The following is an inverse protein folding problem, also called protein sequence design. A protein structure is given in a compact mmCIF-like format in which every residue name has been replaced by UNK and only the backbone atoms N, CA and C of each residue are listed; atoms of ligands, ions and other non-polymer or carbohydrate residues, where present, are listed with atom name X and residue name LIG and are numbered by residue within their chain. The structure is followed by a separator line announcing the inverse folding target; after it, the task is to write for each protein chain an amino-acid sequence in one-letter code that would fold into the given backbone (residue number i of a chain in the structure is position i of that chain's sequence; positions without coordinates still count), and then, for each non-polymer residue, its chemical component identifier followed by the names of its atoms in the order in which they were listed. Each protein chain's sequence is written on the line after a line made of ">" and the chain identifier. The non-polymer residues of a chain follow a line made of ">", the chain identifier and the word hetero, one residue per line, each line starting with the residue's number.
data_IF_937177395971
#
_entry.id   IF_937177395971
#
_cell.length_a   1.000
_cell.length_b   1.000
_cell.length_c   1.000
_cell.angle_alpha   90.00
_cell.angle_beta   90.00
_cell.angle_gamma   90.00
#
_symmetry.space_group_name_H-M   'P 1'
#
loop_
_entity.id
_entity.type
_entity.pdbx_description
1 polymer ?
#
# COMPACT_ATOMS: atom_id res chain seq x y z
N UNK A 1 -11.65 -23.12 -5.56
CA UNK A 1 -11.61 -23.38 -4.15
C UNK A 1 -11.02 -22.79 -3.15
N UNK A 2 -10.86 -21.82 -2.10
CA UNK A 2 -9.81 -21.99 -1.33
C UNK A 2 -9.23 -23.08 -0.23
N UNK A 3 -8.37 -23.65 0.29
CA UNK A 3 -8.11 -24.80 0.94
C UNK A 3 -7.40 -23.90 2.34
N UNK A 4 -7.53 -25.05 3.44
CA UNK A 4 -7.15 -24.54 4.57
C UNK A 4 -7.90 -23.67 5.57
N UNK A 5 -7.27 -23.26 6.50
CA UNK A 5 -7.96 -22.47 7.59
C UNK A 5 -8.07 -20.70 7.24
N UNK A 6 -9.14 -20.21 6.56
CA UNK A 6 -9.15 -19.04 5.78
C UNK A 6 -10.15 -18.29 6.87
N UNK A 7 -9.36 -17.22 7.08
CA UNK A 7 -10.59 -16.27 7.76
C UNK A 7 -10.64 -14.64 6.92
N UNK A 8 -12.13 -14.90 6.16
CA UNK A 8 -11.90 -12.93 5.75
C UNK A 8 -12.01 -11.86 7.27
N UNK A 9 -11.86 -11.06 6.59
CA UNK A 9 -11.29 -9.80 6.76
C UNK A 9 -12.39 -8.82 6.20
N UNK A 10 -12.55 -7.73 7.54
CA UNK A 10 -13.12 -6.73 7.27
C UNK A 10 -12.22 -4.76 7.47
N UNK A 11 -12.05 -3.98 6.89
CA UNK A 11 -11.69 -2.68 7.39
C UNK A 11 -11.84 -2.55 9.32
N UNK A 12 -10.80 -1.78 9.63
CA UNK A 12 -11.03 -2.04 11.48
C UNK A 12 -10.86 -2.85 12.01
N UNK A 13 -10.83 -4.12 11.52
CA UNK A 13 -10.43 -5.38 12.66
C UNK A 13 -8.64 -5.17 12.74
N UNK A 14 -9.01 -5.90 14.12
CA UNK A 14 -7.66 -6.08 14.70
C UNK A 14 -7.73 -8.04 15.04
N UNK A 15 -6.60 -8.52 14.43
CA UNK A 15 -6.68 -9.96 15.11
C UNK A 15 -4.55 -10.54 15.50
N UNK A 16 -4.20 -11.90 15.68
CA UNK A 16 -3.67 -12.28 15.84
C UNK A 16 -3.74 -13.76 14.94
N UNK A 17 -2.76 -13.96 14.62
CA UNK A 17 -2.70 -14.85 13.09
C UNK A 17 -0.64 -15.10 13.40
N UNK A 18 -0.89 -17.16 13.47
CA UNK A 18 0.38 -17.43 13.91
C UNK A 18 1.38 -16.71 14.64
N UNK A 19 0.91 -15.64 15.80
CA UNK A 19 1.84 -14.82 16.86
C UNK A 19 2.16 -13.60 15.95
N UNK A 20 1.68 -13.18 15.29
CA UNK A 20 1.71 -12.02 14.22
C UNK A 20 0.27 -11.44 15.01
N UNK A 21 0.32 -10.43 15.24
CA UNK A 21 -0.73 -9.60 15.40
C UNK A 21 -0.95 -8.53 13.59
N UNK A 22 -1.77 -7.75 13.70
CA UNK A 22 -1.99 -6.98 12.77
C UNK A 22 -3.60 -6.33 12.91
N UNK A 23 -3.63 -5.48 12.44
CA UNK A 23 -4.93 -4.69 12.46
C UNK A 23 -4.99 -3.98 10.40
N UNK A 24 -6.00 -3.73 10.13
CA UNK A 24 -7.13 -3.78 9.05
C UNK A 24 -7.05 -1.97 8.56
N UNK A 25 -6.60 -1.60 7.78
CA UNK A 25 -6.81 -0.16 7.19
C UNK A 25 -7.63 -0.06 5.87
N UNK A 26 -8.87 0.83 6.05
CA UNK A 26 -9.97 0.90 4.62
C UNK A 26 -8.86 1.23 3.57
N UNK A 27 -8.66 0.37 2.30
CA UNK A 27 -8.09 1.09 1.29
C UNK A 27 -8.86 1.39 -0.06
N UNK A 28 -9.22 2.32 -0.40
CA UNK A 28 -10.29 2.61 -1.71
C UNK A 28 -9.96 4.16 -2.39
N UNK A 29 -10.62 4.10 -3.42
CA UNK A 29 -10.53 5.35 -4.64
C UNK A 29 -11.31 6.35 -3.73
N UNK A 30 -11.04 7.58 -4.23
CA UNK A 30 -11.63 8.88 -3.03
C UNK A 30 -11.95 9.90 -4.43
N UNK A 31 -10.77 10.08 -5.72
CA UNK A 31 -11.00 10.98 -6.86
C UNK A 31 -12.30 10.66 -8.00
N UNK A 32 -12.63 11.12 -8.77
CA UNK A 32 -13.78 10.84 -9.65
C UNK A 32 -13.45 9.66 -10.64
N UNK A 33 -12.07 10.00 -10.95
CA UNK A 33 -11.72 9.29 -12.89
C UNK A 33 -11.30 7.92 -11.91
N UNK A 34 -11.05 8.00 -10.59
CA UNK A 34 -10.55 6.11 -10.26
C UNK A 34 -11.40 5.63 -9.10
N UNK A 35 -12.72 5.79 -8.88
CA UNK A 35 -13.64 5.99 -8.10
C UNK A 35 -13.82 4.30 -7.98
N UNK A 36 -13.82 4.26 -9.39
CA UNK A 36 -14.36 2.39 -10.06
C UNK A 36 -12.95 1.08 -9.95
N UNK A 37 -12.38 2.20 -9.68
CA UNK A 37 -10.97 0.70 -9.64
C UNK A 37 -10.85 0.20 -8.34
N UNK A 38 -10.98 1.24 -7.17
CA UNK A 38 -11.05 0.28 -5.72
C UNK A 38 -12.23 1.16 -5.11
N UNK A 39 -13.87 0.88 -5.36
CA UNK A 39 -15.23 0.97 -4.79
C UNK A 39 -15.16 0.90 -3.23
N UNK A 40 -15.20 1.93 -2.45
CA UNK A 40 -14.92 1.63 -0.90
C UNK A 40 -16.14 0.63 -0.39
N UNK A 41 -16.76 0.49 -1.31
CA UNK A 41 -18.82 -0.62 -1.10
C UNK A 41 -17.21 -2.24 -1.04
N UNK A 42 -16.19 -2.50 -1.76
CA UNK A 42 -15.44 -3.86 -1.45
C UNK A 42 -14.86 -4.18 -0.63
N UNK A 43 -15.01 -3.11 0.24
CA UNK A 43 -14.15 -3.18 1.70
C UNK A 43 -12.86 -3.59 2.12
N UNK A 44 -12.37 -3.27 1.29
CA UNK A 44 -10.43 -3.86 0.40
C UNK A 44 -9.50 -3.05 1.59
N UNK A 45 -8.75 -3.37 2.07
CA UNK A 45 -8.00 -3.07 3.06
C UNK A 45 -6.37 -2.91 3.02
N UNK A 46 -5.42 -1.99 3.47
CA UNK A 46 -4.33 -2.19 4.06
C UNK A 46 -3.91 -2.86 5.54
N UNK A 47 -2.74 -3.55 5.44
CA UNK A 47 -2.56 -4.12 6.50
C UNK A 47 -1.58 -3.16 7.89
N UNK A 48 -1.75 -3.09 9.26
CA UNK A 48 -0.44 -2.75 9.36
C UNK A 48 -0.33 -4.20 10.31
N UNK A 49 1.11 -4.53 10.68
CA UNK A 49 1.58 -6.02 11.12
C UNK A 49 2.64 -5.47 12.25
N UNK A 50 2.58 -5.96 13.29
CA UNK A 50 3.33 -5.40 14.48
C UNK A 50 3.92 -6.64 14.63
N UNK A 51 5.33 -6.41 14.38
CA UNK A 51 6.81 -7.53 13.91
C UNK A 51 7.68 -7.24 15.11
N UNK A 52 8.13 -7.96 15.91
CA UNK A 52 9.05 -7.24 17.51
C UNK A 52 9.15 -5.90 17.68
N UNK A 53 7.86 -5.61 18.00
CA UNK A 53 7.67 -4.10 18.46
C UNK A 53 7.46 -3.06 17.63
N UNK A 54 7.84 -3.54 16.58
CA UNK A 54 7.98 -2.44 15.15
C UNK A 54 6.56 -2.18 14.32
N UNK A 55 6.10 -1.56 13.98
CA UNK A 55 4.65 -1.53 13.02
C UNK A 55 4.76 -1.20 11.48
N UNK A 56 4.69 -2.20 10.73
CA UNK A 56 4.53 -1.98 9.12
C UNK A 56 3.42 -2.07 8.62
N UNK A 57 3.16 -0.85 7.67
CA UNK A 57 1.85 -0.96 7.10
C UNK A 57 2.23 -0.64 5.85
N UNK A 58 1.10 -1.42 5.17
CA UNK A 58 0.97 -1.91 3.86
C UNK A 58 0.25 -1.55 3.23
N UNK A 59 -0.57 -0.30 2.24
CA UNK A 59 -1.58 0.65 2.30
C UNK A 59 -2.71 -0.02 1.58
N UNK A 60 -1.97 -1.26 0.56
CA UNK A 60 -3.07 -1.88 -0.28
C UNK A 60 -3.37 -1.03 -0.84
N UNK A 61 -4.03 -0.93 -1.83
CA UNK A 61 -4.57 -0.09 -3.95
C UNK A 61 -5.43 1.15 -3.15
N UNK A 62 -5.22 2.02 -3.76
CA UNK A 62 -6.48 3.26 -3.02
C UNK A 62 -5.97 5.02 -2.99
N UNK A 63 -6.54 5.65 -2.91
CA UNK A 63 -6.46 7.05 -2.87
C UNK A 63 -6.06 7.77 -1.31
N UNK A 64 -5.54 8.86 -1.51
CA UNK A 64 -5.73 9.80 0.13
C UNK A 64 -6.99 9.81 0.15
N UNK A 65 -7.16 9.13 1.53
CA UNK A 65 -8.25 8.76 2.38
C UNK A 65 -8.40 9.05 3.75
N UNK A 66 -9.71 9.60 4.54
CA UNK A 66 -9.39 9.45 5.70
C UNK A 66 -9.02 8.91 6.97
N UNK A 67 -9.16 7.39 6.51
CA UNK A 67 -8.22 6.45 7.39
C UNK A 67 -7.62 6.11 7.31
N UNK A 68 -6.50 6.27 5.78
CA UNK A 68 -5.14 6.46 5.85
C UNK A 68 -4.56 7.34 6.49
N UNK A 69 -5.36 8.54 6.48
CA UNK A 69 -4.11 9.38 7.14
C UNK A 69 -4.36 9.81 8.30
N UNK A 70 -5.13 8.90 8.88
CA UNK A 70 -4.92 8.51 10.98
C UNK A 70 -3.68 7.48 10.87
N UNK A 71 -3.35 6.65 10.03
CA UNK A 71 -2.62 5.20 10.81
C UNK A 71 -1.03 6.18 11.13
N UNK A 72 -0.99 4.80 12.37
CA UNK A 72 0.38 4.76 13.10
C UNK A 72 0.94 4.12 12.88
N UNK A 73 2.72 4.23 12.51
CA UNK A 73 3.19 2.87 11.89
C UNK A 73 4.60 3.62 11.90
N UNK A 74 5.29 2.63 12.01
CA UNK A 74 7.21 3.44 12.25
C UNK A 74 7.62 3.12 10.54
N UNK A 75 7.01 1.88 9.94
CA UNK A 75 7.27 1.97 7.94
C UNK A 75 5.73 1.80 7.40
N UNK A 76 6.10 2.61 6.13
CA UNK A 76 4.50 2.79 5.24
C UNK A 76 5.30 2.35 4.17
N UNK A 77 4.62 1.01 3.06
CA UNK A 77 5.09 0.45 2.13
C UNK A 77 3.53 1.01 1.72
N UNK A 78 3.84 2.06 0.53
CA UNK A 78 2.70 2.99 -0.03
C UNK A 78 2.94 2.83 -1.11
N UNK A 79 1.55 2.71 -2.10
CA UNK A 79 1.19 2.52 -3.66
C UNK A 79 1.74 4.23 -3.86
N UNK A 80 2.38 4.04 -5.32
CA UNK A 80 3.00 5.14 -6.17
C UNK A 80 2.74 5.46 -7.26
N UNK A 81 2.14 4.34 -7.86
CA UNK A 81 1.69 3.81 -9.53
C UNK A 81 0.66 5.11 -10.10
N UNK A 82 0.06 5.58 -9.44
CA UNK A 82 -0.86 6.68 -9.56
C UNK A 82 -1.71 5.50 -11.10
N UNK A 83 -2.37 7.08 -11.95
CA UNK A 83 -3.60 6.29 -13.01
C UNK A 83 -3.42 5.08 -13.50
N UNK A 84 -3.93 4.46 -14.08
CA UNK A 84 -5.44 4.86 -13.15
C UNK A 84 -6.00 4.21 -11.45
N UNK A 85 -5.23 3.69 -11.28
CA UNK A 85 -5.35 2.35 -10.25
C UNK A 85 -5.38 3.16 -8.65
N UNK A 86 -4.20 3.73 -8.51
CA UNK A 86 -3.99 4.03 -6.82
C UNK A 86 -3.30 5.44 -7.76
N UNK A 87 -3.11 6.25 -5.71
CA UNK A 87 -2.55 7.53 -6.10
C UNK A 87 -0.98 7.48 -6.64
N UNK A 88 -0.80 8.44 -6.86
CA UNK A 88 0.13 9.03 -7.89
C UNK A 88 1.14 9.34 -6.57
N UNK A 89 2.76 9.54 -6.98
CA UNK A 89 4.00 10.13 -6.26
C UNK A 89 3.98 11.33 -5.50
N UNK A 90 2.67 12.41 -5.78
CA UNK A 90 3.19 13.45 -5.17
C UNK A 90 1.75 13.44 -4.20
N UNK A 91 0.55 12.36 -4.34
CA UNK A 91 -0.35 11.86 -3.45
C UNK A 91 -0.01 11.74 -2.40
N UNK A 92 1.04 10.39 -2.60
CA UNK A 92 1.65 9.30 -1.39
C UNK A 92 2.43 10.39 -0.64
N UNK A 93 3.10 10.85 -1.39
CA UNK A 93 4.50 12.15 -0.80
C UNK A 93 3.31 12.93 0.47
N UNK A 94 2.00 13.53 -0.26
CA UNK A 94 0.95 14.16 1.09
C UNK A 94 0.73 13.36 2.52
N UNK A 95 0.15 12.23 1.77
CA UNK A 95 -0.39 11.14 2.76
C UNK A 95 1.25 10.97 4.23
N UNK A 96 2.72 10.74 3.74
CA UNK A 96 3.05 9.97 4.05
C UNK A 96 3.96 11.32 5.11
N UNK A 97 3.62 12.75 4.58
CA UNK A 97 4.29 13.67 5.57
C UNK A 97 2.93 13.81 6.32
N UNK A 98 2.11 13.54 6.88
CA UNK A 98 1.24 13.40 7.21
C UNK A 98 0.93 12.59 8.62
N UNK A 99 1.02 11.35 8.07
CA UNK A 99 1.10 10.04 8.86
C UNK A 99 2.84 10.21 9.51
N UNK A 100 3.79 10.78 9.25
CA UNK A 100 5.24 10.67 9.87
C UNK A 100 5.46 9.54 10.20
N UNK A 101 5.94 8.66 9.27
CA UNK A 101 6.62 7.17 9.36
C UNK A 101 8.03 7.90 10.01
N UNK A 102 8.73 6.72 10.29
CA UNK A 102 10.26 6.46 10.31
C UNK A 102 11.17 6.57 8.83
N UNK A 103 10.50 5.40 7.98
CA UNK A 103 10.82 5.29 7.17
C UNK A 103 9.30 4.94 6.23
N UNK A 104 9.49 5.78 4.73
CA UNK A 104 8.47 5.09 3.76
C UNK A 104 9.14 4.03 2.38
N UNK A 105 8.42 3.39 1.87
CA UNK A 105 9.35 2.26 0.83
C UNK A 105 7.93 2.43 0.10
N UNK A 106 8.47 2.88 -1.35
CA UNK A 106 7.10 2.98 -2.59
C UNK A 106 7.04 2.27 -3.37
N UNK A 107 5.37 1.64 -3.22
CA UNK A 107 5.34 -0.29 -3.80
C UNK A 107 4.51 0.67 -5.20
N UNK A 108 4.05 -0.97 -5.88
CA UNK A 108 2.91 -0.67 -6.93
C UNK A 108 3.45 0.32 -8.07
N UNK A 109 4.52 0.44 -8.59
CA UNK A 109 4.77 0.90 -9.89
C UNK A 109 6.14 0.40 -9.95
N UNK A 110 6.50 0.86 -11.77
CA UNK A 110 7.22 0.18 -12.48
C UNK A 110 7.22 -1.45 -12.92
N UNK A 111 5.90 -1.89 -13.04
CA UNK A 111 5.54 -2.82 -13.54
C UNK A 111 4.70 -2.52 -14.61
N UNK A 112 3.21 -2.92 -14.12
CA UNK A 112 2.00 -2.47 -14.84
C UNK A 112 1.81 -1.21 -14.81
N UNK A 113 2.02 -0.68 -13.96
CA UNK A 113 1.87 0.65 -13.67
C UNK A 113 2.97 1.47 -13.29
N UNK A 114 2.92 2.74 -13.71
CA UNK A 114 3.99 3.81 -13.56
C UNK A 114 5.42 4.01 -14.28
N UNK A 115 6.52 4.44 -13.96
CA UNK A 115 7.44 3.74 -14.48
C UNK A 115 8.48 4.07 -13.14
N UNK A 116 9.67 3.72 -13.38
CA UNK A 116 10.97 3.42 -12.54
C UNK A 116 11.30 4.48 -11.52
N UNK A 117 11.27 5.92 -12.10
CA UNK A 117 11.36 7.29 -12.09
C UNK A 117 10.24 8.00 -10.88
N UNK A 118 9.12 7.21 -10.93
CA UNK A 118 8.07 7.31 -9.76
C UNK A 118 8.57 7.08 -8.50
N UNK A 119 8.93 6.57 -7.86
CA UNK A 119 9.83 5.99 -6.68
C UNK A 119 10.58 7.20 -6.36
N UNK A 120 11.64 8.12 -7.20
CA UNK A 120 12.83 8.86 -6.97
C UNK A 120 11.61 10.14 -6.92
N UNK A 121 10.92 10.19 -7.60
CA UNK A 121 10.11 11.70 -7.35
C UNK A 121 9.20 11.27 -6.35
N UNK A 122 8.60 10.52 -5.40
CA UNK A 122 8.17 9.99 -4.39
C UNK A 122 9.19 10.58 -2.92
N UNK A 123 10.28 10.08 -3.46
CA UNK A 123 11.33 9.97 -2.50
C UNK A 123 11.85 11.62 -2.49
N UNK A 124 11.58 12.69 -2.98
CA UNK A 124 12.21 14.02 -3.45
C UNK A 124 11.03 14.68 -2.56
N UNK A 125 9.78 14.17 -3.09
CA UNK A 125 8.47 15.08 -2.59
C UNK A 125 7.95 14.88 -1.27
N UNK A 126 8.35 13.25 -0.66
CA UNK A 126 8.01 12.88 0.45
C UNK A 126 9.05 13.40 1.62
N UNK A 127 10.38 14.11 1.38
CA UNK A 127 11.03 14.71 2.26
C UNK A 127 10.39 15.54 3.61
N UNK A 128 10.41 15.94 4.66
CA UNK A 128 11.62 15.19 5.09
C UNK A 128 11.93 13.87 5.58
N UNK A 129 10.78 12.97 5.34
CA UNK A 129 10.31 11.50 5.71
C UNK A 129 11.97 10.77 4.77
N UNK A 130 12.22 10.11 5.33
CA UNK A 130 13.37 9.12 5.01
C UNK A 130 12.53 8.10 4.16
N UNK A 131 13.03 7.67 2.73
CA UNK A 131 12.32 6.87 1.60
C UNK A 131 13.85 6.12 1.53
N UNK A 132 13.12 4.64 1.16
CA UNK A 132 13.80 3.79 0.93
C UNK A 132 13.29 3.04 -0.50
N UNK A 133 14.10 2.94 -1.12
CA UNK A 133 13.62 2.43 -2.76
C UNK A 133 14.24 1.33 -2.40
N UNK A 134 13.44 -0.06 -2.63
CA UNK A 134 13.78 -1.15 -2.79
C UNK A 134 13.75 -1.64 -4.56
N UNK A 135 15.11 -2.56 -4.41
CA UNK A 135 14.87 -3.09 -5.57
C UNK A 135 14.25 -4.72 -5.75
N UNK A 136 13.14 -4.99 -6.11
CA UNK A 136 13.00 -6.58 -6.24
C UNK A 136 14.20 -7.71 -6.61
N UNK A 137 14.13 -8.51 -5.73
CA UNK A 137 15.18 -9.17 -5.78
C UNK A 137 14.20 -10.54 -6.84
N UNK A 138 12.81 -10.78 -6.83
CA UNK A 138 12.63 -11.33 -7.83
C UNK A 138 12.23 -10.23 -8.54
N UNK A 139 12.51 -10.23 -10.29
CA UNK A 139 12.31 -9.67 -11.08
C UNK A 139 11.71 -10.40 -11.80
N UNK A 140 9.75 -10.12 -11.69
CA UNK A 140 8.85 -11.38 -11.72
C UNK A 140 8.88 -12.15 -13.23
N UNK A 141 9.49 -12.79 -13.11
CA UNK A 141 9.15 -13.86 -14.44
C UNK A 141 8.07 -13.51 -14.54
N UNK A 142 7.25 -13.65 -15.77
CA UNK A 142 5.96 -13.75 -16.51
C UNK A 142 5.64 -15.19 -15.79
N UNK A 143 5.16 -15.68 -14.94
CA UNK A 143 4.66 -16.85 -14.76
C UNK A 143 3.73 -17.14 -16.04
N UNK A 144 4.32 -18.02 -16.72
CA UNK A 144 4.21 -18.63 -18.05
C UNK A 144 2.52 -18.02 -18.58
N UNK A 145 2.90 -17.03 -19.52
CA UNK A 145 1.52 -17.03 -20.74
C UNK A 145 1.66 -18.80 -20.87
N UNK A 146 0.89 -19.16 -20.42
CA UNK A 146 -0.23 -20.33 -21.18
C UNK A 146 -0.43 -19.77 -22.38
N UNK A 147 -0.30 -19.86 -23.51
CA UNK A 147 -0.41 -20.45 -24.41
C UNK A 147 -2.35 -20.47 -24.28
N UNK A 148 -3.06 -19.93 -25.05
CA UNK A 148 -4.06 -20.25 -25.72
C UNK A 148 -4.73 -19.34 -26.31
#
# INVERSE_FOLDING_TARGET
>A
KLSGSVKAIKPGESLEVAGIKFETVPAYSTVEHRLQTHPKSNNWVGYILTLDGHRYWFSGDGDPNPDIEKVKTDVALICVGGDPYVMNPTEAAGVVKKIRPQLAVPNHYGFVVGVASDGERFAKEAAPVKVQIMKPVNAFERTGAATH
#
